data_IF_275575017821
#
_entry.id   IF_275575017821
#
_cell.length_a   1.000
_cell.length_b   1.000
_cell.length_c   1.000
_cell.angle_alpha   90.00
_cell.angle_beta   90.00
_cell.angle_gamma   90.00
#
_symmetry.space_group_name_H-M   'P 1'
#
loop_
_entity.id
_entity.type
_entity.pdbx_description
1 polymer ?
#
# COMPACT_ATOMS: atom_id res chain seq x y z
N UNK A 1 -34.69 -30.63 72.52
CA UNK A 1 -35.02 -31.64 71.09
C UNK A 1 -34.37 -30.62 69.88
N UNK A 2 -32.56 -31.05 69.63
CA UNK A 2 -32.26 -30.16 68.28
C UNK A 2 -32.90 -29.68 67.31
N UNK A 3 -32.65 -29.18 66.40
CA UNK A 3 -32.72 -29.27 64.98
C UNK A 3 -31.72 -28.84 63.97
N UNK A 4 -31.55 -29.76 63.35
CA UNK A 4 -29.87 -29.82 62.50
C UNK A 4 -30.09 -28.99 61.55
N UNK A 5 -29.15 -27.99 60.87
CA UNK A 5 -29.01 -26.96 59.61
C UNK A 5 -28.83 -28.16 58.44
N UNK A 6 -29.69 -27.94 57.57
CA UNK A 6 -29.54 -28.11 56.59
C UNK A 6 -29.60 -27.09 55.31
N UNK A 7 -28.48 -26.95 54.77
CA UNK A 7 -28.54 -25.83 53.80
C UNK A 7 -29.06 -26.38 52.46
N UNK A 8 -29.86 -25.92 51.41
CA UNK A 8 -29.96 -26.23 49.89
C UNK A 8 -29.32 -25.48 49.15
N UNK A 9 -28.90 -26.03 48.42
CA UNK A 9 -27.90 -25.54 47.22
C UNK A 9 -29.07 -25.24 46.29
N UNK A 10 -29.17 -24.10 45.79
CA UNK A 10 -30.14 -23.91 44.50
C UNK A 10 -28.80 -23.33 43.03
N UNK A 11 -28.93 -24.24 42.20
CA UNK A 11 -28.25 -24.01 41.16
C UNK A 11 -28.51 -22.84 39.85
N UNK A 12 -28.64 -21.87 39.89
CA UNK A 12 -28.48 -20.76 38.78
C UNK A 12 -28.12 -21.20 37.20
N UNK A 13 -28.18 -21.98 36.50
CA UNK A 13 -27.59 -21.57 35.11
C UNK A 13 -27.69 -20.53 34.58
N UNK A 14 -27.40 -19.66 34.35
CA UNK A 14 -26.91 -18.75 33.61
C UNK A 14 -26.14 -18.82 32.41
N UNK A 15 -26.04 -18.73 30.91
CA UNK A 15 -25.89 -17.77 30.17
C UNK A 15 -24.29 -17.93 29.71
N UNK A 16 -23.38 -18.39 29.08
CA UNK A 16 -22.03 -18.29 28.69
C UNK A 16 -22.30 -17.41 27.56
N UNK A 17 -21.95 -15.87 27.74
CA UNK A 17 -21.47 -14.71 27.05
C UNK A 17 -19.91 -14.97 27.43
N UNK A 18 -19.44 -15.62 26.74
CA UNK A 18 -17.70 -15.43 26.63
C UNK A 18 -16.99 -14.18 25.86
N UNK A 19 -16.88 -13.10 26.72
CA UNK A 19 -16.46 -11.94 26.39
C UNK A 19 -14.89 -12.73 25.58
N UNK A 20 -14.59 -12.24 24.19
CA UNK A 20 -13.75 -11.60 23.92
C UNK A 20 -12.25 -10.70 24.92
N UNK A 21 -11.74 -11.59 25.61
CA UNK A 21 -11.05 -10.79 26.97
C UNK A 21 -9.45 -11.24 25.67
N UNK A 22 -8.99 -10.20 25.48
CA UNK A 22 -7.96 -9.83 24.57
C UNK A 22 -6.89 -9.93 26.09
N UNK A 23 -5.74 -11.13 26.31
CA UNK A 23 -5.31 -11.28 27.20
C UNK A 23 -4.12 -10.20 27.69
N UNK A 24 -4.40 -8.99 28.18
CA UNK A 24 -3.97 -8.19 28.80
C UNK A 24 -4.02 -8.35 29.90
N UNK A 25 -4.36 -9.17 30.88
CA UNK A 25 -4.71 -9.30 31.87
C UNK A 25 -3.54 -11.17 32.45
N UNK A 26 -2.54 -11.21 32.31
CA UNK A 26 -1.88 -12.29 32.73
C UNK A 26 -0.99 -11.67 34.04
N UNK A 27 -0.98 -11.86 34.73
CA UNK A 27 -0.55 -11.08 35.85
C UNK A 27 0.82 -10.29 36.26
N UNK A 28 0.79 -8.89 35.99
CA UNK A 28 1.78 -7.91 36.12
C UNK A 28 2.82 -8.33 36.96
N UNK A 29 2.57 -9.50 37.66
CA UNK A 29 3.64 -9.39 38.82
C UNK A 29 5.01 -10.29 38.60
N UNK A 30 4.98 -10.94 37.43
CA UNK A 30 6.50 -11.49 37.18
C UNK A 30 6.62 -10.80 35.64
N UNK A 31 6.41 -9.92 35.30
CA UNK A 31 7.29 -8.97 34.00
C UNK A 31 8.55 -8.64 34.90
N UNK A 32 9.45 -8.95 34.77
CA UNK A 32 11.11 -8.15 35.18
C UNK A 32 11.01 -6.99 34.69
N UNK A 33 11.00 -5.99 34.54
CA UNK A 33 11.24 -4.47 34.24
C UNK A 33 12.31 -3.88 34.76
N UNK A 34 13.30 -3.18 33.89
CA UNK A 34 13.65 -3.26 32.49
C UNK A 34 13.91 -4.99 32.16
N UNK A 35 13.25 -5.00 30.61
CA UNK A 35 13.43 -6.96 30.43
C UNK A 35 15.20 -6.84 31.17
N UNK A 36 15.53 -8.22 31.40
CA UNK A 36 16.93 -8.71 31.67
C UNK A 36 17.00 -8.77 29.77
N UNK A 37 18.39 -8.01 29.34
CA UNK A 37 18.70 -8.20 28.18
C UNK A 37 19.59 -9.37 28.12
N UNK A 38 19.39 -10.24 27.48
CA UNK A 38 20.33 -11.67 27.22
C UNK A 38 21.25 -11.20 26.22
N UNK A 39 22.65 -11.11 25.92
CA UNK A 39 23.68 -10.91 25.55
C UNK A 39 23.79 -11.84 24.11
N UNK A 40 23.15 -11.60 22.57
CA UNK A 40 23.03 -12.92 22.28
C UNK A 40 24.78 -13.70 21.74
N UNK A 41 24.31 -15.05 21.52
CA UNK A 41 25.89 -15.17 21.50
C UNK A 41 26.35 -15.05 20.12
N UNK A 42 27.65 -13.71 20.09
CA UNK A 42 28.36 -13.17 19.26
C UNK A 42 27.73 -11.39 19.22
N UNK A 43 26.27 -11.74 19.71
CA UNK A 43 25.51 -10.74 20.08
C UNK A 43 24.61 -9.86 19.35
N UNK A 44 24.55 -9.50 17.47
CA UNK A 44 24.22 -8.79 17.27
C UNK A 44 23.24 -9.42 15.50
N UNK A 45 22.02 -9.21 15.55
CA UNK A 45 20.91 -9.87 14.53
C UNK A 45 21.48 -9.19 13.37
N UNK A 46 20.86 -9.96 12.44
CA UNK A 46 21.31 -9.85 11.25
C UNK A 46 21.13 -8.49 10.98
N UNK A 47 21.87 -7.39 10.41
CA UNK A 47 22.06 -5.86 10.13
C UNK A 47 21.74 -5.37 11.14
N UNK A 48 21.70 -5.42 12.32
CA UNK A 48 22.11 -4.47 13.60
C UNK A 48 22.94 -3.92 13.61
N UNK A 49 22.53 -2.45 13.67
CA UNK A 49 23.15 -1.20 13.71
C UNK A 49 23.88 -0.91 12.18
N UNK A 50 23.26 -1.89 11.32
CA UNK A 50 23.71 -1.10 9.87
C UNK A 50 22.59 -0.52 9.56
N UNK A 51 22.44 0.49 8.63
CA UNK A 51 21.54 1.28 7.59
C UNK A 51 19.82 0.06 7.06
N UNK A 52 18.68 0.90 6.90
CA UNK A 52 17.78 0.17 6.71
C UNK A 52 18.08 -0.49 5.62
N UNK A 53 17.20 -1.66 5.41
CA UNK A 53 17.86 -2.73 4.57
C UNK A 53 18.71 -3.94 4.87
N UNK A 54 19.56 -3.56 5.21
CA UNK A 54 20.95 -5.01 6.01
C UNK A 54 20.15 -5.94 6.89
N UNK A 55 18.87 -5.75 6.92
CA UNK A 55 18.26 -6.51 8.46
C UNK A 55 17.97 -8.05 7.83
N UNK A 56 17.98 -8.24 6.36
CA UNK A 56 17.26 -9.28 5.37
C UNK A 56 18.21 -9.27 4.04
N UNK A 57 18.42 -10.17 3.47
CA UNK A 57 19.02 -10.22 2.35
C UNK A 57 17.54 -10.21 1.29
N UNK A 58 18.00 -9.79 -0.39
CA UNK A 58 17.17 -9.70 -1.11
C UNK A 58 16.42 -11.33 -1.19
N UNK A 59 15.41 -10.60 -1.65
CA UNK A 59 14.49 -12.12 -1.66
C UNK A 59 14.56 -12.51 -2.99
N UNK A 60 15.37 -12.11 -4.32
CA UNK A 60 15.75 -12.15 -4.86
C UNK A 60 15.07 -11.48 -6.43
N UNK A 61 14.93 -11.22 -7.62
CA UNK A 61 14.04 -10.51 -8.38
C UNK A 61 12.67 -10.95 -8.44
N UNK A 62 12.06 -9.31 -8.48
CA UNK A 62 10.46 -9.65 -8.30
C UNK A 62 9.79 -10.65 -9.69
N UNK A 63 8.82 -11.24 -9.44
CA UNK A 63 8.20 -12.22 -10.19
C UNK A 63 7.71 -11.52 -11.49
N UNK A 64 7.54 -12.24 -12.59
CA UNK A 64 7.30 -11.32 -13.67
C UNK A 64 5.94 -12.45 -14.06
N UNK A 65 5.62 -11.44 -15.03
CA UNK A 65 4.58 -12.57 -15.88
C UNK A 65 4.22 -11.86 -17.04
N UNK A 66 4.10 -12.39 -18.12
CA UNK A 66 4.04 -11.84 -19.72
C UNK A 66 2.04 -11.47 -19.67
N UNK A 67 1.47 -11.95 -18.86
CA UNK A 67 0.15 -11.94 -19.09
C UNK A 67 -0.84 -11.33 -17.98
N UNK A 68 -1.76 -10.18 -17.54
CA UNK A 68 -2.02 -10.24 -16.22
C UNK A 68 -2.72 -11.20 -15.42
N UNK A 69 -3.00 -11.66 -14.26
CA UNK A 69 -3.54 -12.96 -13.31
C UNK A 69 -4.74 -12.24 -13.24
N UNK A 70 -5.37 -13.65 -13.26
CA UNK A 70 -6.84 -13.53 -13.07
C UNK A 70 -7.11 -12.87 -11.32
N UNK A 71 -8.30 -11.82 -11.19
CA UNK A 71 -8.15 -10.98 -9.67
C UNK A 71 -8.21 -11.91 -9.22
N UNK A 72 -8.67 -13.56 -8.79
CA UNK A 72 -8.46 -14.11 -7.71
C UNK A 72 -6.65 -14.68 -7.69
N UNK A 73 -5.90 -14.87 -8.76
CA UNK A 73 -4.85 -15.96 -8.59
C UNK A 73 -4.05 -14.14 -7.87
N UNK A 74 -4.22 -13.18 -8.43
CA UNK A 74 -3.37 -11.98 -8.10
C UNK A 74 -3.99 -11.44 -6.50
N UNK A 75 -5.25 -11.48 -6.13
CA UNK A 75 -5.37 -11.53 -4.13
C UNK A 75 -4.68 -12.41 -4.27
N UNK A 76 -4.64 -13.67 -4.12
CA UNK A 76 -4.47 -14.91 -3.20
C UNK A 76 -3.02 -15.07 -3.38
N UNK A 77 -1.88 -14.77 -4.51
CA UNK A 77 -0.58 -14.74 -4.41
C UNK A 77 0.31 -13.39 -4.39
N UNK A 78 -0.56 -11.95 -4.55
CA UNK A 78 0.46 -10.66 -4.53
C UNK A 78 -0.69 -9.87 -3.65
N UNK A 79 -1.10 -9.94 -3.66
CA UNK A 79 -2.52 -8.96 -2.65
C UNK A 79 -2.92 -9.08 -1.01
N UNK A 80 -2.75 -10.18 -0.86
CA UNK A 80 -3.02 -10.69 0.80
C UNK A 80 -1.77 -10.96 1.26
N UNK A 81 -2.05 -11.18 2.34
CA UNK A 81 -0.71 -11.32 3.17
C UNK A 81 0.09 -12.53 3.07
N UNK A 82 1.20 -12.98 2.62
CA UNK A 82 2.55 -11.65 2.64
C UNK A 82 1.90 -10.72 1.60
N UNK A 83 2.09 -9.85 1.42
CA UNK A 83 2.21 -8.63 0.12
C UNK A 83 3.52 -9.26 -0.44
N UNK A 84 3.15 -9.70 -1.81
CA UNK A 84 4.62 -10.01 -2.42
C UNK A 84 4.52 -9.05 -4.00
N UNK A 85 5.94 -8.50 -4.26
CA UNK A 85 5.51 -7.54 -5.54
C UNK A 85 5.35 -8.48 -6.76
N UNK A 86 4.78 -8.02 -7.90
CA UNK A 86 4.93 -8.46 -9.34
C UNK A 86 5.17 -7.65 -10.28
N UNK A 87 5.77 -7.74 -10.99
CA UNK A 87 6.03 -7.05 -12.53
C UNK A 87 4.74 -7.66 -13.50
N UNK A 88 3.71 -6.97 -14.22
CA UNK A 88 3.08 -7.35 -15.83
C UNK A 88 4.11 -7.04 -17.00
N UNK A 89 4.90 -7.83 -17.74
CA UNK A 89 5.20 -7.27 -19.16
C UNK A 89 4.23 -7.22 -19.90
N UNK A 90 3.95 -6.24 -20.89
CA UNK A 90 2.86 -6.20 -22.25
C UNK A 90 1.61 -6.11 -21.05
N UNK A 91 1.19 -5.45 -20.12
CA UNK A 91 -0.01 -5.42 -19.62
C UNK A 91 -1.10 -4.70 -20.13
N UNK A 92 -0.52 -3.69 -20.67
CA UNK A 92 -1.28 -2.43 -21.23
C UNK A 92 -0.45 -2.40 -22.77
N UNK A 93 0.04 -2.78 -23.22
CA UNK A 93 0.45 -3.10 -24.67
C UNK A 93 -0.72 -3.01 -25.85
N UNK A 94 -1.64 -3.06 -25.36
CA UNK A 94 -2.84 -2.54 -25.80
C UNK A 94 -3.95 -1.51 -26.12
N UNK A 95 -3.43 -0.41 -24.81
CA UNK A 95 -3.53 0.50 -24.58
C UNK A 95 -3.54 1.53 -25.57
N UNK A 96 -4.26 2.51 -25.96
CA UNK A 96 -4.24 3.47 -27.41
C UNK A 96 -2.71 4.72 -26.96
N UNK A 97 -2.99 5.05 -25.66
CA UNK A 97 -1.76 5.82 -24.91
C UNK A 97 -0.17 5.47 -25.82
N UNK A 98 -0.29 3.64 -25.93
CA UNK A 98 1.36 3.52 -25.97
C UNK A 98 1.69 3.53 -27.66
N UNK A 99 0.56 3.82 -28.35
CA UNK A 99 1.03 3.98 -29.63
C UNK A 99 0.91 5.79 -29.92
N UNK A 100 -0.28 6.35 -29.10
CA UNK A 100 -0.96 7.88 -29.31
C UNK A 100 0.07 8.83 -28.59
N UNK A 101 0.44 8.56 -27.65
CA UNK A 101 1.59 9.22 -26.62
C UNK A 101 2.87 9.34 -26.83
N UNK A 102 3.29 8.39 -28.46
CA UNK A 102 4.85 8.39 -28.52
C UNK A 102 5.48 9.87 -28.87
N UNK A 103 4.97 11.06 -28.66
CA UNK A 103 5.38 12.68 -28.93
C UNK A 103 4.70 13.56 -28.07
N UNK A 104 5.10 14.51 -27.91
CA UNK A 104 4.65 15.32 -26.73
C UNK A 104 3.43 16.44 -28.18
N UNK A 105 3.59 16.25 -28.79
CA UNK A 105 2.61 17.31 -29.96
C UNK A 105 1.43 16.64 -30.12
N UNK A 106 1.29 14.83 -29.63
CA UNK A 106 -0.22 14.47 -29.72
C UNK A 106 -0.86 15.13 -28.38
N UNK A 107 0.13 14.74 -27.48
CA UNK A 107 -0.52 15.06 -25.90
C UNK A 107 -0.80 16.55 -25.80
N UNK A 108 0.04 17.32 -26.51
CA UNK A 108 -0.52 19.03 -26.38
C UNK A 108 -1.72 18.92 -27.28
N UNK A 109 -2.08 18.61 -28.32
CA UNK A 109 -3.10 18.93 -29.27
C UNK A 109 -4.15 18.28 -28.65
N UNK A 110 -4.15 17.76 -28.05
CA UNK A 110 -5.28 16.39 -28.01
C UNK A 110 -6.08 16.81 -26.65
N UNK A 111 -4.81 17.23 -25.44
CA UNK A 111 -4.77 17.55 -23.51
C UNK A 111 -4.26 18.64 -23.51
N UNK A 112 -3.75 19.39 -23.99
CA UNK A 112 -2.57 20.90 -23.89
C UNK A 112 -3.90 21.53 -23.02
N UNK A 113 -5.19 21.50 -23.23
CA UNK A 113 -6.13 22.73 -22.36
C UNK A 113 -6.07 21.83 -21.48
N UNK A 114 -6.05 20.45 -21.21
CA UNK A 114 -6.35 20.47 -19.71
C UNK A 114 -5.05 20.66 -18.16
N UNK A 115 -6.01 21.47 -16.93
CA UNK A 115 -5.22 21.19 -15.88
C UNK A 115 -4.43 20.12 -15.15
N UNK A 116 -3.18 20.41 -14.63
CA UNK A 116 -2.50 19.51 -13.80
C UNK A 116 -2.30 20.11 -13.32
N UNK A 117 -1.97 19.31 -11.80
CA UNK A 117 -0.83 20.03 -10.73
C UNK A 117 0.49 19.58 -11.03
N UNK A 118 1.50 20.36 -10.44
CA UNK A 118 3.02 20.10 -10.38
C UNK A 118 3.59 20.35 -9.38
N UNK A 119 4.63 19.54 -9.08
CA UNK A 119 5.86 19.97 -7.90
C UNK A 119 7.04 19.89 -8.13
N UNK A 120 7.88 20.59 -7.37
CA UNK A 120 9.52 20.53 -8.05
C UNK A 120 9.93 19.09 -7.35
N UNK A 121 10.51 18.36 -8.60
CA UNK A 121 11.40 17.09 -8.15
C UNK A 121 12.12 17.41 -6.80
N UNK A 122 12.61 18.08 -6.10
CA UNK A 122 13.46 18.38 -5.09
C UNK A 122 12.51 18.89 -4.04
N UNK A 123 12.13 18.11 -3.25
CA UNK A 123 10.81 18.15 -2.08
C UNK A 123 11.75 19.41 -1.18
N UNK A 124 10.96 20.51 -1.53
CA UNK A 124 11.05 21.78 -0.30
C UNK A 124 9.56 21.64 0.57
N UNK A 125 10.23 20.61 1.91
CA UNK A 125 8.96 20.81 3.18
C UNK A 125 8.72 22.07 3.45
N UNK A 126 9.47 22.83 3.52
CA UNK A 126 9.28 24.33 4.19
C UNK A 126 8.83 25.28 3.38
N UNK A 127 8.72 24.97 1.62
CA UNK A 127 7.74 26.16 0.89
C UNK A 127 7.81 24.72 -0.35
N UNK A 128 6.45 23.63 0.17
CA UNK A 128 6.02 23.01 -1.14
C UNK A 128 4.96 24.26 -2.08
N UNK A 129 5.76 23.77 -3.32
CA UNK A 129 5.24 24.48 -4.61
C UNK A 129 4.67 23.64 -5.44
N UNK A 130 3.42 23.92 -5.23
CA UNK A 130 2.17 23.15 -5.93
C UNK A 130 1.71 24.18 -6.84
N UNK A 131 1.72 23.92 -7.69
CA UNK A 131 1.02 25.07 -9.05
C UNK A 131 0.19 24.30 -10.03
N UNK A 132 -0.66 24.77 -10.00
CA UNK A 132 -1.99 24.64 -11.32
C UNK A 132 -1.52 25.16 -12.63
N UNK A 133 -1.27 23.87 -13.79
CA UNK A 133 -0.59 24.91 -15.10
C UNK A 133 -1.37 23.90 -15.97
N UNK A 134 -2.04 24.41 -17.39
CA UNK A 134 -2.06 23.86 -18.47
C UNK A 134 -1.29 22.67 -18.81
N UNK A 135 -1.57 21.35 -19.40
CA UNK A 135 -0.65 20.39 -19.79
C UNK A 135 0.41 21.17 -20.72
N UNK A 136 -0.22 21.77 -22.00
CA UNK A 136 0.72 22.45 -22.64
C UNK A 136 1.72 23.59 -21.82
N UNK A 137 1.60 24.29 -20.84
CA UNK A 137 2.87 24.58 -20.07
C UNK A 137 3.74 24.03 -19.82
N UNK A 138 2.60 23.13 -19.18
CA UNK A 138 4.09 22.06 -18.69
C UNK A 138 4.62 20.95 -19.52
N UNK A 139 4.17 21.04 -20.81
CA UNK A 139 4.69 20.11 -21.82
C UNK A 139 6.62 21.33 -22.13
N UNK A 140 5.72 22.42 -22.08
CA UNK A 140 6.65 23.58 -22.69
C UNK A 140 7.37 23.53 -22.06
N UNK A 141 7.99 23.20 -20.36
CA UNK A 141 8.69 23.97 -19.77
C UNK A 141 9.83 22.24 -18.78
N UNK A 142 8.94 21.22 -19.30
CA UNK A 142 9.23 19.98 -18.20
C UNK A 142 10.77 19.71 -18.31
N UNK A 143 11.57 20.16 -19.91
CA UNK A 143 12.70 19.54 -19.93
C UNK A 143 13.88 20.83 -18.91
N UNK A 144 13.37 21.79 -19.19
CA UNK A 144 13.97 23.50 -18.52
C UNK A 144 14.04 23.42 -16.89
N UNK A 145 12.93 23.04 -16.50
CA UNK A 145 12.18 23.26 -15.10
C UNK A 145 12.38 21.82 -14.28
N UNK A 146 12.94 21.68 -13.09
CA UNK A 146 12.41 20.43 -12.50
C UNK A 146 10.99 20.17 -11.68
N UNK A 147 10.10 19.83 -12.30
CA UNK A 147 8.95 19.63 -12.70
C UNK A 147 8.36 18.38 -12.36
N UNK A 148 6.84 18.02 -11.87
CA UNK A 148 6.86 16.47 -12.35
C UNK A 148 5.33 16.90 -12.08
N UNK A 149 4.48 16.30 -12.95
CA UNK A 149 3.10 15.92 -12.96
C UNK A 149 2.67 14.99 -11.62
N UNK A 150 1.63 15.86 -10.62
CA UNK A 150 1.14 15.11 -9.80
C UNK A 150 -0.55 14.96 -9.15
N UNK A 151 -0.38 15.18 -10.31
CA UNK A 151 -2.26 14.88 -10.54
C UNK A 151 -2.76 13.81 -10.86
N UNK A 152 -3.80 13.07 -10.86
CA UNK A 152 -4.14 11.90 -11.02
C UNK A 152 -4.53 11.84 -12.85
N UNK A 153 -4.40 10.89 -13.44
CA UNK A 153 -4.69 11.00 -14.83
C UNK A 153 -5.62 11.49 -14.94
N UNK A 154 -6.15 12.87 -15.99
CA UNK A 154 -7.23 13.41 -16.29
C UNK A 154 -8.48 12.78 -17.05
N UNK A 155 -9.92 12.54 -16.56
CA UNK A 155 -10.70 12.17 -17.16
C UNK A 155 -10.63 11.98 -18.38
N UNK A 156 -10.35 12.91 -19.30
CA UNK A 156 -10.45 12.70 -20.99
C UNK A 156 -9.51 11.74 -21.25
N UNK A 157 -8.15 11.68 -20.80
CA UNK A 157 -7.09 10.94 -20.78
C UNK A 157 -7.30 8.98 -20.77
N UNK A 158 -7.89 9.35 -19.39
CA UNK A 158 -8.40 7.58 -19.22
C UNK A 158 -9.31 6.55 -20.26
N UNK A 159 -9.90 7.55 -21.21
CA UNK A 159 -10.31 6.77 -22.89
C UNK A 159 -8.99 5.88 -23.53
N UNK A 160 -8.03 6.62 -23.12
CA UNK A 160 -6.57 5.45 -24.01
C UNK A 160 -5.93 4.99 -23.07
N UNK A 161 -6.45 4.75 -21.78
CA UNK A 161 -6.02 3.58 -20.59
C UNK A 161 -6.08 2.05 -21.08
N UNK A 162 -5.89 0.89 -20.60
CA UNK A 162 -6.06 0.11 -19.90
C UNK A 162 -5.61 -0.50 -18.71
N UNK A 163 -6.90 -0.58 -18.17
CA UNK A 163 -7.22 -1.57 -16.75
C UNK A 163 -6.76 -2.92 -16.61
N UNK A 164 -5.35 -3.29 -16.46
CA UNK A 164 -5.74 -4.89 -16.87
C UNK A 164 -6.42 -5.44 -15.78
N UNK A 165 -6.66 -6.46 -16.14
CA UNK A 165 -7.56 -7.62 -15.85
C UNK A 165 -7.65 -8.18 -14.31
N UNK A 166 -6.49 -8.14 -13.77
CA UNK A 166 -5.83 -8.36 -12.11
C UNK A 166 -6.62 -7.16 -11.40
N UNK A 167 -6.83 -5.79 -11.60
CA UNK A 167 -7.46 -4.97 -10.91
C UNK A 167 -9.25 -4.51 -11.13
N UNK A 168 -9.62 -5.75 -12.34
CA UNK A 168 -11.07 -5.78 -12.07
C UNK A 168 -11.97 -6.06 -10.77
N UNK A 169 -11.01 -6.62 -9.73
CA UNK A 169 -12.32 -7.08 -8.46
C UNK A 169 -12.50 -6.37 -7.57
N UNK A 170 -13.02 -6.43 -6.67
CA UNK A 170 -13.33 -6.03 -5.54
C UNK A 170 -12.91 -4.21 -5.12
N UNK A 171 -12.49 -3.78 -3.82
CA UNK A 171 -12.64 -2.81 -3.95
C UNK A 171 -11.33 -2.31 -4.91
N UNK A 172 -10.39 -2.75 -5.63
CA UNK A 172 -9.38 -2.20 -6.55
C UNK A 172 -10.34 -1.73 -7.68
N UNK A 173 -11.69 -2.28 -8.22
CA UNK A 173 -12.34 -1.75 -9.46
C UNK A 173 -12.77 -0.40 -8.85
N UNK A 174 -13.02 0.00 -7.71
CA UNK A 174 -13.53 1.31 -6.79
C UNK A 174 -12.86 2.52 -7.05
N UNK A 175 -11.52 1.79 -6.30
CA UNK A 175 -10.40 3.11 -6.27
C UNK A 175 -9.27 2.68 -6.33
N UNK A 176 -8.66 2.95 -7.25
CA UNK A 176 -7.34 3.07 -7.93
C UNK A 176 -6.78 4.62 -7.69
N UNK A 177 -6.35 4.63 -6.71
CA UNK A 177 -5.43 5.99 -6.18
C UNK A 177 -4.30 5.84 -6.53
N UNK A 178 -3.14 7.27 -6.93
CA UNK A 178 -1.71 7.07 -6.69
C UNK A 178 -1.41 7.22 -5.74
N UNK A 179 -0.63 6.43 -4.79
CA UNK A 179 0.22 6.28 -3.80
C UNK A 179 0.65 7.95 -3.02
N UNK A 180 0.50 9.38 -3.68
CA UNK A 180 1.09 10.16 -2.83
C UNK A 180 0.03 10.75 -2.07
N UNK A 181 -0.78 9.97 -1.91
CA UNK A 181 -2.30 11.06 -0.81
C UNK A 181 -1.43 10.48 0.67
#
# INVERSE_FOLDING_TARGET
MSPIKGALFWTFISVLCVDAIFAKDVGDDDVLFPPTLQPSDSGLLVGHLLPPGYQREPEGPVKEYTQPLAPTEFWEQHARDPYVPLVYRQAIAKAPAVTNWQSDEYIRENYGDLDVLIEKKIEDRMNPVRLRMSLSEFLDNYHHKQWYVVSLLPDPMRAEMQVPRSLLCGNFKDSILESNL
#
